data_IF_719354125147
#
_entry.id   IF_719354125147
#
_cell.length_a   1.000
_cell.length_b   1.000
_cell.length_c   1.000
_cell.angle_alpha   90.00
_cell.angle_beta   90.00
_cell.angle_gamma   90.00
#
_symmetry.space_group_name_H-M   'P 1'
#
loop_
_entity.id
_entity.type
_entity.pdbx_description
1 polymer ?
#
# COMPACT_ATOMS: atom_id res chain seq x y z
N UNK A 1 -10.53 -22.32 9.92
CA UNK A 1 -11.20 -22.73 8.49
C UNK A 1 -10.67 -21.66 7.60
N UNK A 2 -10.01 -21.85 6.79
CA UNK A 2 -9.87 -20.84 5.09
C UNK A 2 -11.40 -21.17 4.69
N UNK A 3 -11.47 -19.78 3.98
CA UNK A 3 -12.77 -20.03 2.80
C UNK A 3 -12.69 -18.78 1.89
N UNK A 4 -13.18 -19.09 1.08
CA UNK A 4 -13.08 -18.22 -0.40
C UNK A 4 -14.55 -17.40 -0.36
N UNK A 5 -14.49 -15.90 -0.79
CA UNK A 5 -15.62 -15.58 -1.27
C UNK A 5 -15.58 -13.78 -2.14
N UNK A 6 -16.54 -13.24 -2.27
CA UNK A 6 -16.31 -12.02 -2.99
C UNK A 6 -16.40 -10.64 -1.71
N UNK A 7 -15.54 -9.65 -2.16
CA UNK A 7 -16.00 -8.60 -1.39
C UNK A 7 -17.19 -8.17 -1.86
N UNK A 8 -18.08 -7.80 -0.54
CA UNK A 8 -18.76 -6.59 -0.62
C UNK A 8 -18.52 -5.64 -0.96
N UNK A 9 -18.35 -5.26 0.42
CA UNK A 9 -18.30 -3.72 1.09
C UNK A 9 -16.37 -3.16 1.44
N UNK A 10 -15.73 -2.23 1.22
CA UNK A 10 -14.93 -1.87 1.67
C UNK A 10 -15.24 -0.76 3.14
N UNK A 11 -15.22 -0.94 4.56
CA UNK A 11 -15.69 -0.12 5.36
C UNK A 11 -14.67 -0.25 6.90
N UNK A 12 -14.74 0.84 7.86
CA UNK A 12 -14.24 0.75 9.24
C UNK A 12 -13.83 1.76 9.17
N UNK A 13 -12.88 2.07 10.24
CA UNK A 13 -12.47 3.55 10.53
C UNK A 13 -11.09 3.39 9.47
N UNK A 14 -10.80 4.36 9.11
CA UNK A 14 -9.65 4.69 8.19
C UNK A 14 -8.22 4.76 9.15
N UNK A 15 -7.29 3.96 8.83
CA UNK A 15 -6.00 4.35 9.01
C UNK A 15 -4.87 5.37 9.12
N UNK A 16 -3.81 5.17 9.60
CA UNK A 16 -3.17 6.43 9.34
C UNK A 16 -2.55 6.79 7.70
N UNK A 17 -3.17 5.99 6.77
CA UNK A 17 -2.40 6.19 5.07
C UNK A 17 -4.61 6.93 4.81
N UNK A 18 -5.30 6.86 5.38
CA UNK A 18 -7.19 6.94 5.05
C UNK A 18 -7.29 5.74 4.17
N UNK A 19 -6.77 4.73 4.57
CA UNK A 19 -7.83 3.39 3.99
C UNK A 19 -8.18 2.89 5.12
N UNK A 20 -9.07 2.49 4.50
CA UNK A 20 -10.33 1.50 5.33
C UNK A 20 -9.73 0.64 5.87
N UNK A 21 -9.75 0.33 7.09
CA UNK A 21 -9.12 -1.08 7.64
C UNK A 21 -10.12 -2.17 7.93
N UNK A 22 -11.27 -2.30 7.42
CA UNK A 22 -12.03 -3.59 7.49
C UNK A 22 -13.07 -4.01 6.29
N UNK A 23 -13.16 -5.26 5.74
CA UNK A 23 -14.10 -5.81 4.16
C UNK A 23 -15.16 -6.36 4.83
N UNK A 24 -16.56 -6.52 4.33
CA UNK A 24 -17.48 -7.74 4.23
C UNK A 24 -17.15 -8.41 2.67
N UNK A 25 -17.14 -9.60 3.07
CA UNK A 25 -17.23 -10.65 2.51
C UNK A 25 -18.22 -11.56 2.17
N UNK A 26 -18.86 -11.93 0.81
CA UNK A 26 -19.63 -13.16 0.26
C UNK A 26 -19.64 -14.06 0.21
N UNK A 27 -19.72 -15.26 1.23
CA UNK A 27 -18.83 -16.45 1.33
C UNK A 27 -19.55 -17.09 -0.01
N UNK A 28 -18.78 -17.96 -0.53
CA UNK A 28 -18.79 -18.83 -1.92
C UNK A 28 -19.92 -20.02 -1.60
N UNK A 29 -19.85 -20.70 -0.46
CA UNK A 29 -20.48 -21.81 0.06
C UNK A 29 -21.69 -21.33 0.85
N UNK A 30 -21.91 -20.25 1.27
CA UNK A 30 -23.12 -19.67 1.67
C UNK A 30 -23.72 -18.63 0.96
N UNK A 31 -24.44 -18.80 0.09
CA UNK A 31 -25.11 -17.34 -0.56
C UNK A 31 -26.06 -17.23 0.01
N UNK A 32 -26.13 -15.62 1.00
CA UNK A 32 -27.25 -14.96 1.19
C UNK A 32 -26.68 -14.37 2.40
N UNK A 33 -25.54 -14.68 3.42
CA UNK A 33 -25.13 -14.53 4.66
C UNK A 33 -23.66 -13.53 4.30
N UNK A 34 -23.76 -12.36 4.21
CA UNK A 34 -22.84 -11.58 4.37
C UNK A 34 -21.54 -11.80 5.65
N UNK A 35 -20.63 -11.48 5.60
CA UNK A 35 -19.72 -11.54 6.82
C UNK A 35 -19.70 -10.70 8.12
N UNK A 36 -19.69 -10.55 9.33
CA UNK A 36 -19.23 -9.56 9.80
C UNK A 36 -18.06 -9.15 9.34
N UNK A 37 -17.24 -7.71 9.69
CA UNK A 37 -16.12 -7.09 9.17
C UNK A 37 -15.25 -7.54 9.15
N UNK A 38 -14.42 -8.15 8.20
CA UNK A 38 -13.28 -8.72 8.40
C UNK A 38 -11.97 -8.03 8.05
N UNK A 39 -10.97 -7.90 9.31
CA UNK A 39 -9.90 -7.48 9.22
C UNK A 39 -9.33 -7.07 7.91
N UNK A 40 -8.78 -6.31 6.59
CA UNK A 40 -8.17 -6.29 5.93
C UNK A 40 -6.29 -5.90 6.55
N UNK A 41 -5.77 -6.88 6.56
CA UNK A 41 -3.71 -6.25 7.04
C UNK A 41 -4.07 -5.19 6.34
N UNK A 42 -2.32 -4.66 6.76
CA UNK A 42 -2.34 -3.47 6.61
C UNK A 42 -1.53 -3.88 4.57
N UNK A 43 -1.09 -4.36 4.44
CA UNK A 43 -0.92 -4.85 3.11
C UNK A 43 -1.49 -4.79 1.85
N UNK A 44 -2.84 -4.93 2.34
CA UNK A 44 -3.87 -5.08 1.49
C UNK A 44 -4.79 -4.07 1.58
N UNK A 45 -4.84 -3.23 2.33
CA UNK A 45 -5.15 -1.63 2.02
C UNK A 45 -5.01 -0.69 0.79
N UNK A 46 -6.24 0.02 0.86
CA UNK A 46 -6.06 0.96 0.05
C UNK A 46 -5.15 0.67 -1.78
N UNK A 47 -4.43 1.17 -2.14
CA UNK A 47 -3.94 1.14 -3.99
C UNK A 47 -2.95 -0.31 -3.47
N UNK A 48 -2.25 -0.54 -2.59
CA UNK A 48 -1.61 -1.36 -2.09
C UNK A 48 -2.46 -2.89 -2.59
N UNK A 49 -3.43 -3.55 -2.09
CA UNK A 49 -4.11 -4.39 -2.29
C UNK A 49 -5.08 -4.06 -3.24
N UNK A 50 -5.83 -3.36 -3.48
CA UNK A 50 -6.47 -2.72 -4.43
C UNK A 50 -8.14 -3.53 -4.92
N UNK A 51 -8.55 -3.78 -2.90
CA UNK A 51 -9.88 -4.33 -2.67
C UNK A 51 -11.21 -3.66 -2.97
N UNK A 52 -11.75 -3.83 -3.97
CA UNK A 52 -13.52 -3.44 -4.29
C UNK A 52 -14.04 -4.49 -4.27
N UNK A 53 -15.57 -4.23 -4.33
CA UNK A 53 -16.50 -5.17 -4.77
C UNK A 53 -16.62 -6.20 -5.71
N UNK A 54 -16.72 -6.63 -5.44
CA UNK A 54 -16.55 -8.08 -6.35
C UNK A 54 -14.85 -9.18 -6.58
N UNK A 55 -14.18 -8.02 -5.84
CA UNK A 55 -13.12 -9.12 -5.55
C UNK A 55 -13.07 -9.77 -4.90
N UNK A 56 -12.46 -11.05 -5.59
CA UNK A 56 -12.36 -12.31 -4.86
C UNK A 56 -11.46 -13.04 -4.06
N UNK A 57 -11.61 -12.87 -2.40
CA UNK A 57 -10.67 -13.40 -1.72
C UNK A 57 -10.36 -14.72 -0.82
N UNK A 58 -9.36 -14.73 -0.57
CA UNK A 58 -9.63 -15.84 0.65
C UNK A 58 -9.45 -15.23 2.35
N UNK A 59 -10.15 -15.51 2.90
CA UNK A 59 -10.19 -15.25 4.24
C UNK A 59 -10.11 -16.57 4.70
N UNK A 60 -9.67 -16.11 6.49
CA UNK A 60 -10.20 -16.51 7.42
C UNK A 60 -11.03 -16.31 8.77
N UNK A 61 -12.07 -17.26 9.11
CA UNK A 61 -12.41 -16.75 10.44
C UNK A 61 -12.64 -17.66 11.51
N UNK A 62 -12.35 -16.73 12.83
CA UNK A 62 -12.70 -17.19 14.17
C UNK A 62 -14.07 -17.92 14.69
N UNK A 63 -14.40 -18.74 15.46
CA UNK A 63 -15.51 -19.23 15.87
C UNK A 63 -16.33 -17.77 16.76
N UNK A 64 -15.94 -17.00 16.88
CA UNK A 64 -17.00 -15.99 17.48
C UNK A 64 -16.83 -14.62 16.45
N UNK A 65 -16.56 -15.36 14.95
CA UNK A 65 -17.24 -14.64 13.84
C UNK A 65 -15.99 -13.18 13.28
N UNK A 66 -15.24 -13.14 14.43
CA UNK A 66 -14.19 -12.00 13.64
C UNK A 66 -13.43 -13.20 12.74
N UNK A 67 -12.32 -12.10 11.92
CA UNK A 67 -11.49 -13.26 11.19
C UNK A 67 -10.85 -11.91 10.23
N UNK A 68 -9.92 -12.59 9.13
CA UNK A 68 -8.84 -11.31 8.16
C UNK A 68 -9.43 -11.86 7.03
N UNK A 69 -9.00 -11.09 5.93
CA UNK A 69 -8.89 -11.33 4.59
C UNK A 69 -7.20 -11.70 4.69
N UNK A 70 -7.19 -12.95 4.21
CA UNK A 70 -5.69 -13.66 3.71
C UNK A 70 -5.20 -12.99 2.48
N UNK A 71 -5.74 -12.92 1.22
CA UNK A 71 -5.18 -12.70 0.17
C UNK A 71 -6.51 -12.61 -0.78
N UNK A 72 -5.85 -11.23 -1.99
CA UNK A 72 -6.63 -12.00 -3.43
C UNK A 72 -6.59 -12.99 -4.19
N UNK A 73 -7.52 -13.53 -4.46
CA UNK A 73 -7.36 -15.01 -5.64
C UNK A 73 -7.01 -15.20 -6.63
N UNK A 74 -6.77 -13.56 -7.47
CA UNK A 74 -5.93 -13.86 -8.83
C UNK A 74 -4.40 -13.56 -8.47
N UNK A 75 -4.00 -13.26 -6.92
CA UNK A 75 -2.62 -12.79 -6.98
C UNK A 75 -1.83 -11.86 -7.46
N UNK A 76 -2.93 -10.85 -8.15
CA UNK A 76 -2.38 -9.37 -8.62
C UNK A 76 -1.72 -8.38 -7.31
N UNK A 77 -0.56 -7.91 -7.86
CA UNK A 77 -0.26 -6.67 -6.87
C UNK A 77 -0.11 -5.60 -7.68
N UNK A 78 -0.26 -4.34 -7.85
CA UNK A 78 -0.29 -3.42 -8.65
C UNK A 78 1.33 -2.42 -8.66
N UNK A 79 1.83 -3.20 -7.56
CA UNK A 79 3.59 -2.47 -7.23
C UNK A 79 3.40 -1.53 -7.14
N UNK A 80 2.19 -1.04 -5.74
CA UNK A 80 1.71 0.35 -5.47
C UNK A 80 2.12 0.08 -3.85
N UNK A 81 3.01 1.09 -3.03
CA UNK A 81 3.52 1.00 -1.57
C UNK A 81 2.62 2.50 -1.06
N UNK A 82 1.81 2.58 -0.28
CA UNK A 82 0.75 3.87 -0.10
C UNK A 82 1.61 3.99 1.37
N UNK A 83 1.90 6.01 1.44
CA UNK A 83 2.06 6.67 2.24
C UNK A 83 3.72 6.32 2.01
N UNK A 84 4.53 6.91 3.75
CA UNK A 84 6.09 6.99 3.75
C UNK A 84 6.78 5.78 4.05
N UNK A 85 7.53 5.36 3.54
CA UNK A 85 8.41 4.08 3.64
C UNK A 85 9.49 4.61 4.37
N UNK A 86 10.02 4.10 5.41
CA UNK A 86 11.53 4.28 6.14
C UNK A 86 12.25 3.57 6.02
N UNK A 87 13.05 3.18 5.46
CA UNK A 87 14.23 2.03 6.32
C UNK A 87 15.20 2.57 6.69
N UNK A 88 15.48 1.71 8.12
CA UNK A 88 16.41 1.83 8.81
C UNK A 88 17.74 1.66 8.77
N UNK A 89 17.53 -0.09 8.16
CA UNK A 89 19.10 -0.62 8.04
C UNK A 89 18.74 -1.50 6.46
N UNK A 90 20.03 -1.76 5.94
CA UNK A 90 20.39 -2.29 4.16
C UNK A 90 20.11 -0.87 3.50
N UNK A 91 19.75 -1.19 2.17
CA UNK A 91 19.62 -0.79 0.79
C UNK A 91 18.94 -0.43 0.00
N UNK A 92 18.52 0.63 -0.32
CA UNK A 92 17.70 0.63 -1.54
C UNK A 92 18.10 0.54 -2.75
N UNK A 93 17.69 -0.31 -3.97
CA UNK A 93 18.48 -0.66 -4.94
C UNK A 93 17.32 -0.35 -6.08
N UNK A 94 17.57 0.46 -7.42
CA UNK A 94 16.63 0.38 -8.34
C UNK A 94 17.10 0.02 -9.31
N UNK A 95 16.91 -0.96 -10.16
CA UNK A 95 17.08 -1.90 -11.43
C UNK A 95 16.31 -1.20 -12.04
N UNK A 96 16.71 -1.04 -13.12
CA UNK A 96 16.38 -0.11 -14.54
C UNK A 96 15.33 1.19 -14.04
N UNK A 97 14.93 1.89 -15.30
CA UNK A 97 14.02 3.97 -15.65
C UNK A 97 14.06 4.43 -14.54
N UNK A 98 15.33 4.08 -13.49
CA UNK A 98 15.40 5.16 -12.31
C UNK A 98 14.39 5.97 -11.17
N UNK A 99 14.88 6.35 -10.66
CA UNK A 99 13.48 7.25 -9.26
C UNK A 99 13.25 8.53 -10.08
N UNK A 100 12.02 8.66 -10.24
CA UNK A 100 11.20 10.01 -9.91
C UNK A 100 10.72 10.72 -9.18
N UNK A 101 10.78 11.88 -9.08
CA UNK A 101 10.26 12.55 -8.03
C UNK A 101 9.90 13.96 -8.30
N UNK A 102 8.55 13.72 -8.88
CA UNK A 102 7.86 15.06 -9.79
C UNK A 102 7.67 16.01 -8.55
N UNK A 103 7.21 15.99 -7.72
CA UNK A 103 6.77 17.50 -6.93
C UNK A 103 7.62 17.76 -5.47
N UNK A 104 8.48 16.95 -5.43
CA UNK A 104 10.12 16.73 -4.60
C UNK A 104 10.93 17.33 -4.48
N UNK A 105 12.47 17.04 -3.66
CA UNK A 105 13.25 16.74 -3.89
C UNK A 105 14.27 15.49 -3.38
N UNK A 106 15.21 15.55 -4.03
CA UNK A 106 16.31 14.16 -3.41
C UNK A 106 17.53 14.85 -2.87
N UNK A 107 17.36 14.44 -1.75
CA UNK A 107 18.53 15.02 -0.44
C UNK A 107 19.49 13.72 -0.03
N UNK A 108 20.67 14.20 -0.07
CA UNK A 108 21.74 13.43 0.46
C UNK A 108 22.84 13.89 0.91
N UNK A 109 22.73 13.53 2.48
CA UNK A 109 23.23 13.67 3.25
C UNK A 109 23.09 15.88 3.95
N UNK A 110 21.77 15.93 3.47
CA UNK A 110 21.44 17.11 4.05
C UNK A 110 21.63 18.25 2.83
N UNK A 111 22.08 17.49 1.20
CA UNK A 111 22.33 18.39 -0.09
C UNK A 111 21.29 18.12 -0.66
N UNK A 112 20.44 19.54 -1.06
CA UNK A 112 19.36 19.35 -2.54
C UNK A 112 19.79 19.13 -3.47
N UNK A 113 19.09 18.01 -4.51
CA UNK A 113 19.29 17.39 -5.90
C UNK A 113 19.19 18.96 -6.71
N UNK A 114 17.76 19.72 -6.43
CA UNK A 114 17.06 20.42 -7.05
C UNK A 114 18.00 22.20 -7.06
N UNK A 115 18.99 22.45 -5.55
CA UNK A 115 19.02 23.40 -5.28
C UNK A 115 20.79 23.56 -4.92
N UNK A 116 21.63 22.28 -5.51
CA UNK A 116 22.83 22.75 -5.33
C UNK A 116 23.48 23.77 -5.54
N UNK A 117 24.75 23.97 -5.30
CA UNK A 117 25.57 24.54 -5.84
C UNK A 117 27.45 24.10 -5.83
N UNK A 118 28.23 24.55 -6.35
CA UNK A 118 29.71 24.58 -6.68
C UNK A 118 29.84 25.46 -6.22
N UNK A 119 31.31 25.20 -5.49
CA UNK A 119 32.86 26.52 -5.47
C UNK A 119 33.03 25.76 -6.40
N UNK A 120 33.26 27.58 -7.39
CA UNK A 120 34.70 27.35 -8.45
C UNK A 120 35.71 28.44 -8.46
N UNK A 121 36.46 28.72 -8.81
CA UNK A 121 38.07 29.56 -8.65
C UNK A 121 36.80 31.01 -8.40
N UNK A 122 35.85 30.96 -9.75
CA UNK A 122 35.28 32.43 -9.55
C UNK A 122 33.99 32.92 -8.60
N UNK A 123 33.66 32.05 -7.89
CA UNK A 123 32.62 32.01 -6.85
C UNK A 123 32.09 31.01 -7.07
N UNK A 124 30.76 31.21 -6.50
CA UNK A 124 29.70 29.82 -6.62
C UNK A 124 29.01 29.79 -7.75
N UNK A 125 28.61 28.49 -8.14
CA UNK A 125 27.98 28.43 -9.44
C UNK A 125 26.11 28.64 -9.24
N UNK A 126 25.87 28.50 -10.36
CA UNK A 126 24.28 28.85 -10.00
C UNK A 126 23.68 27.33 -9.71
N UNK A 127 22.39 27.14 -9.29
CA UNK A 127 21.93 25.69 -9.44
C UNK A 127 21.39 25.13 -10.70
N UNK A 128 20.93 23.90 -10.52
CA UNK A 128 20.85 23.04 -11.91
C UNK A 128 19.45 23.70 -12.45
N UNK A 129 19.44 23.71 -13.74
CA UNK A 129 18.43 23.73 -14.94
C UNK A 129 17.61 22.49 -15.19
#
# INVERSE_FOLDING_TARGET
MIQKGKISSIEGEPDRNGDKTTARVLPSTADSLVTRPLTIPWYLRGDMGNLSPGVEVAYAMFEDGTGLILSRMDGEWPGIVPGDITIKKGALTVQDKGVSVPSADVTASGISLTSHTHTAPHGETTGPH
#
